data_IF_479773076477
#
_entry.id   IF_479773076477
#
_cell.length_a   1.000
_cell.length_b   1.000
_cell.length_c   1.000
_cell.angle_alpha   90.00
_cell.angle_beta   90.00
_cell.angle_gamma   90.00
#
_symmetry.space_group_name_H-M   'P 1'
#
loop_
_entity.id
_entity.type
_entity.pdbx_description
1 polymer ?
#
# COMPACT_ATOMS: atom_id res chain seq x y z
N UNK A 1 18.11 34.82 14.14
CA UNK A 1 17.39 33.53 14.37
C UNK A 1 18.41 32.43 13.22
N UNK A 2 18.03 32.65 12.05
CA UNK A 2 19.00 32.47 10.94
C UNK A 2 20.84 31.54 10.94
N UNK A 3 21.04 32.46 12.15
CA UNK A 3 22.80 32.04 12.10
C UNK A 3 23.11 31.18 13.07
N UNK A 4 22.08 31.03 14.06
CA UNK A 4 21.89 29.85 14.90
C UNK A 4 21.72 28.40 14.48
N UNK A 5 21.18 28.66 13.91
CA UNK A 5 20.01 27.26 13.30
C UNK A 5 21.47 26.71 11.57
N UNK A 6 22.05 27.55 11.28
CA UNK A 6 22.97 26.95 10.35
C UNK A 6 23.93 26.77 10.92
N UNK A 7 24.61 26.79 12.31
CA UNK A 7 25.56 26.52 13.37
C UNK A 7 25.11 24.79 13.53
N UNK A 8 23.86 24.75 13.95
CA UNK A 8 23.24 23.11 14.53
C UNK A 8 23.68 22.19 13.55
N UNK A 9 23.36 22.64 12.08
CA UNK A 9 23.55 21.88 10.44
C UNK A 9 24.80 21.70 10.58
N UNK A 10 25.51 22.83 10.64
CA UNK A 10 27.28 22.30 10.67
C UNK A 10 27.88 21.71 11.78
N UNK A 11 27.65 21.42 13.29
CA UNK A 11 27.87 19.79 13.76
C UNK A 11 27.51 18.67 13.45
N UNK A 12 26.15 18.60 12.79
CA UNK A 12 25.31 17.65 12.20
C UNK A 12 26.70 16.78 11.20
N UNK A 13 26.86 17.49 10.37
CA UNK A 13 27.48 16.84 9.07
C UNK A 13 29.00 16.47 9.14
N UNK A 14 29.60 16.30 10.35
CA UNK A 14 31.13 15.71 10.44
C UNK A 14 30.62 13.98 11.09
N UNK A 15 29.21 14.00 11.71
CA UNK A 15 29.35 12.60 12.30
C UNK A 15 28.93 11.81 11.45
N UNK A 16 28.91 12.31 10.24
CA UNK A 16 28.23 11.20 8.85
C UNK A 16 29.69 10.61 8.06
N UNK A 17 30.83 10.69 8.68
CA UNK A 17 31.58 10.63 7.42
C UNK A 17 32.39 9.18 7.81
N UNK A 18 32.41 8.56 8.96
CA UNK A 18 32.88 7.82 9.75
C UNK A 18 32.14 6.65 10.36
N UNK A 19 31.41 6.06 8.95
CA UNK A 19 30.91 4.25 9.27
C UNK A 19 30.08 4.22 8.14
N UNK A 20 30.85 3.37 7.22
CA UNK A 20 30.72 2.21 6.27
C UNK A 20 30.71 0.81 6.77
N UNK A 21 29.37 0.61 7.03
CA UNK A 21 28.98 -1.06 6.88
C UNK A 21 27.43 -1.47 6.92
N UNK A 22 27.04 -0.13 7.76
CA UNK A 22 25.51 -0.11 8.34
C UNK A 22 24.84 1.13 7.55
N UNK A 23 23.48 0.64 6.55
CA UNK A 23 22.90 1.80 6.69
C UNK A 23 22.44 2.67 7.53
N UNK A 24 21.92 3.93 7.45
CA UNK A 24 21.30 4.23 8.37
C UNK A 24 20.12 4.35 8.01
N UNK A 25 18.78 4.39 9.36
CA UNK A 25 17.08 3.65 9.13
C UNK A 25 16.74 5.09 9.13
N UNK A 26 15.94 5.55 8.12
CA UNK A 26 15.36 6.76 8.22
C UNK A 26 14.21 6.57 7.89
N UNK A 27 12.78 7.55 8.07
CA UNK A 27 11.61 7.40 7.93
C UNK A 27 11.10 8.77 8.50
N UNK A 28 9.59 8.69 8.39
CA UNK A 28 8.88 9.87 9.39
C UNK A 28 7.94 8.72 10.17
N UNK A 29 7.30 9.80 11.39
CA UNK A 29 6.79 9.57 12.60
C UNK A 29 5.40 10.30 12.35
N UNK A 30 4.19 9.52 12.82
CA UNK A 30 2.87 10.24 13.17
C UNK A 30 3.17 9.71 14.53
N UNK A 31 2.74 10.84 15.21
CA UNK A 31 1.66 10.77 16.85
C UNK A 31 0.66 11.47 17.24
N UNK A 32 0.36 10.58 18.26
CA UNK A 32 -1.08 11.65 19.11
C UNK A 32 -0.82 11.89 20.49
N UNK A 33 -0.56 13.33 20.81
CA UNK A 33 -0.21 13.52 22.31
C UNK A 33 -1.34 13.70 22.83
N UNK A 34 -1.31 13.49 24.37
CA UNK A 34 -1.94 13.72 25.35
C UNK A 34 -1.44 13.91 26.22
N UNK A 35 -1.47 15.04 26.65
CA UNK A 35 -1.18 15.83 28.07
C UNK A 35 -1.67 15.39 29.68
N UNK A 36 -1.23 15.25 30.11
CA UNK A 36 -0.75 14.47 31.47
C UNK A 36 -1.64 15.45 32.67
N UNK A 37 -1.82 16.87 32.42
CA UNK A 37 -2.49 17.76 33.38
C UNK A 37 -3.64 17.42 34.32
N UNK A 38 -4.42 16.87 33.66
CA UNK A 38 -5.57 16.49 34.88
C UNK A 38 -5.23 15.36 35.50
N UNK A 39 -3.97 14.62 35.52
CA UNK A 39 -4.32 13.66 36.72
C UNK A 39 -3.22 14.40 37.33
N UNK A 40 -2.71 15.95 37.32
CA UNK A 40 -2.19 16.73 38.56
C UNK A 40 -3.43 17.76 39.01
N UNK A 41 -4.40 18.34 38.45
CA UNK A 41 -4.98 19.35 38.32
C UNK A 41 -6.37 19.08 37.84
N UNK A 42 -7.29 18.69 38.81
CA UNK A 42 -8.69 18.25 38.52
C UNK A 42 -9.64 19.01 37.47
N UNK A 43 -9.53 20.33 37.01
CA UNK A 43 -9.92 21.08 36.36
C UNK A 43 -9.35 21.01 34.81
N UNK A 44 -8.22 20.19 34.83
CA UNK A 44 -7.79 20.25 33.52
C UNK A 44 -8.39 18.89 32.62
N UNK A 45 -8.44 18.65 31.66
CA UNK A 45 -8.67 17.72 30.47
C UNK A 45 -7.57 17.39 29.92
N UNK A 46 -6.63 16.51 29.35
CA UNK A 46 -5.71 16.56 28.09
C UNK A 46 -6.58 16.52 26.94
N UNK A 47 -6.48 17.14 25.64
CA UNK A 47 -6.95 16.53 25.01
C UNK A 47 -5.68 16.12 23.20
N UNK A 48 -6.20 14.91 22.59
CA UNK A 48 -5.39 14.51 21.82
C UNK A 48 -5.11 15.53 20.63
N UNK A 49 -3.67 15.63 20.40
CA UNK A 49 -3.17 16.03 19.32
C UNK A 49 -2.10 16.08 18.41
N UNK A 50 -1.88 16.01 17.43
CA UNK A 50 -0.87 15.64 15.92
C UNK A 50 0.14 15.88 16.61
N UNK A 51 1.45 15.40 16.47
CA UNK A 51 2.36 15.41 15.67
C UNK A 51 3.21 14.77 14.49
N UNK A 52 3.77 15.36 13.58
CA UNK A 52 5.02 14.52 12.39
C UNK A 52 5.64 15.00 13.12
N UNK A 53 6.90 14.10 12.41
CA UNK A 53 8.14 14.68 11.85
C UNK A 53 9.07 13.51 11.48
N UNK A 54 9.95 13.26 10.95
CA UNK A 54 11.21 12.72 10.27
C UNK A 54 12.31 11.92 11.30
N UNK A 55 12.90 11.06 11.32
CA UNK A 55 13.62 10.13 12.01
C UNK A 55 15.05 10.35 11.03
N UNK A 56 16.17 9.99 12.02
CA UNK A 56 17.64 9.19 11.20
C UNK A 56 17.89 8.72 12.59
N UNK A 57 18.32 7.20 12.54
CA UNK A 57 18.51 6.31 13.62
C UNK A 57 19.57 5.50 13.02
N UNK A 58 20.82 5.17 13.64
CA UNK A 58 21.89 4.03 13.60
C UNK A 58 21.97 3.62 14.83
N UNK A 59 22.39 2.49 14.56
CA UNK A 59 23.74 1.36 15.57
C UNK A 59 24.63 2.38 16.00
N UNK A 60 25.36 2.58 17.42
CA UNK A 60 26.04 2.98 17.60
C UNK A 60 27.65 2.15 17.51
N UNK A 61 27.32 0.80 17.52
CA UNK A 61 28.86 -0.15 17.09
C UNK A 61 27.82 -1.33 15.90
N UNK A 62 28.84 -0.93 14.67
CA UNK A 62 28.44 -1.87 13.71
C UNK A 62 28.99 -3.24 13.70
N UNK A 63 29.87 -3.50 14.58
CA UNK A 63 31.08 -4.63 14.37
C UNK A 63 30.36 -5.54 15.93
N UNK A 64 30.17 -6.35 16.01
CA UNK A 64 29.82 -7.07 16.78
C UNK A 64 31.41 -7.40 18.25
N UNK A 65 32.13 -6.92 18.19
CA UNK A 65 32.96 -6.82 19.24
C UNK A 65 32.79 -6.57 20.64
N UNK A 66 31.38 -6.07 20.79
CA UNK A 66 30.92 -5.58 22.27
C UNK A 66 29.37 -5.89 22.58
N UNK A 67 28.93 -6.92 23.26
CA UNK A 67 27.36 -7.82 22.77
C UNK A 67 26.58 -6.50 23.74
N UNK A 68 27.15 -5.92 24.49
CA UNK A 68 26.06 -4.75 25.26
C UNK A 68 25.66 -3.29 24.52
N UNK A 69 27.03 -2.74 23.72
CA UNK A 69 26.65 -1.79 22.70
C UNK A 69 26.40 -2.06 21.39
N UNK A 70 26.42 -3.33 21.03
CA UNK A 70 25.39 -4.00 19.60
C UNK A 70 24.17 -3.80 20.18
N UNK A 71 23.42 -3.54 21.41
CA UNK A 71 21.55 -3.62 21.81
C UNK A 71 21.41 -1.96 21.50
N UNK A 72 22.47 -0.95 21.23
CA UNK A 72 22.10 0.40 21.06
C UNK A 72 21.63 0.92 19.76
N UNK A 73 21.09 1.61 19.63
CA UNK A 73 20.90 2.74 18.20
C UNK A 73 20.55 4.05 18.94
N UNK A 74 21.35 4.97 18.09
CA UNK A 74 20.72 6.46 18.27
C UNK A 74 19.93 6.74 17.28
N UNK A 75 19.26 7.52 17.74
CA UNK A 75 17.88 8.33 16.55
C UNK A 75 18.12 10.37 17.08
N UNK A 76 17.86 10.46 15.96
CA UNK A 76 17.81 11.71 15.87
C UNK A 76 16.25 12.31 15.42
N UNK A 77 15.20 13.25 15.79
CA UNK A 77 14.11 13.39 15.47
C UNK A 77 13.31 14.54 15.29
N UNK A 78 13.81 15.11 14.52
CA UNK A 78 12.89 16.21 14.28
C UNK A 78 11.40 16.24 14.05
N UNK A 79 10.55 16.92 14.99
CA UNK A 79 9.56 17.02 14.43
C UNK A 79 8.38 18.44 14.75
N UNK A 80 7.15 18.49 14.44
CA UNK A 80 6.17 19.81 14.78
C UNK A 80 5.35 18.98 15.62
N UNK A 81 5.12 19.26 16.51
CA UNK A 81 4.07 18.67 17.78
C UNK A 81 3.00 19.74 18.30
N UNK A 82 1.83 19.39 17.86
CA UNK A 82 0.63 19.87 18.73
C UNK A 82 0.33 19.18 20.23
N UNK A 83 0.32 20.27 21.41
CA UNK A 83 -0.07 19.55 22.60
C UNK A 83 -1.20 21.17 23.01
N UNK A 84 -2.77 20.61 23.83
CA UNK A 84 -3.58 21.07 24.43
C UNK A 84 -4.16 20.92 25.87
N UNK A 85 -5.33 21.11 26.23
CA UNK A 85 -5.62 20.63 27.33
C UNK A 85 -6.91 21.73 27.68
N UNK A 86 -7.71 21.29 27.91
CA UNK A 86 -9.32 22.27 28.07
C UNK A 86 -9.07 22.49 29.79
N UNK A 87 -9.36 23.54 30.57
CA UNK A 87 -10.17 23.83 31.73
C UNK A 87 -11.72 23.91 31.57
N UNK A 88 -11.96 22.84 32.65
CA UNK A 88 -13.42 22.68 32.77
C UNK A 88 -14.45 23.40 32.98
N UNK A 89 -13.45 24.75 34.55
CA UNK A 89 -14.19 25.41 35.48
C UNK A 89 -14.36 26.75 34.27
N UNK A 90 -13.21 27.21 33.64
CA UNK A 90 -13.48 28.39 32.48
C UNK A 90 -13.97 28.20 31.03
N UNK A 91 -13.99 26.57 30.85
CA UNK A 91 -13.91 26.45 29.94
C UNK A 91 -13.59 26.82 28.32
N UNK A 92 -12.37 26.89 28.90
CA UNK A 92 -10.69 27.04 28.35
C UNK A 92 -10.31 26.30 27.45
N UNK A 93 -9.41 26.09 26.32
CA UNK A 93 -8.65 25.38 25.69
C UNK A 93 -7.42 26.14 25.64
N UNK A 94 -6.60 25.43 26.07
CA UNK A 94 -4.90 26.35 25.71
C UNK A 94 -4.17 24.98 24.54
N UNK A 95 -3.58 25.94 23.70
CA UNK A 95 -2.99 24.88 22.86
C UNK A 95 -1.49 25.56 22.44
N UNK A 96 -0.54 24.52 22.17
CA UNK A 96 0.79 25.13 21.89
C UNK A 96 1.76 24.29 21.21
N UNK A 97 1.94 24.91 20.19
CA UNK A 97 2.86 24.22 18.60
C UNK A 97 4.51 24.37 18.91
N UNK A 98 4.77 22.94 18.72
CA UNK A 98 6.43 23.33 18.52
C UNK A 98 7.49 22.37 18.06
N UNK A 99 8.37 22.95 17.86
CA UNK A 99 9.29 22.53 17.08
C UNK A 99 10.40 21.48 17.99
N UNK A 100 10.23 20.54 17.58
CA UNK A 100 10.70 19.44 18.73
C UNK A 100 12.34 18.71 17.93
N UNK A 101 13.35 18.29 18.53
CA UNK A 101 14.53 17.79 18.09
C UNK A 101 14.73 16.82 19.44
N UNK A 102 14.30 15.95 18.86
CA UNK A 102 14.42 14.91 20.11
C UNK A 102 15.83 13.74 19.53
N UNK A 103 16.67 13.35 20.56
CA UNK A 103 17.52 12.65 20.67
C UNK A 103 17.45 11.44 21.71
N UNK A 104 17.52 10.41 21.45
CA UNK A 104 17.57 9.40 22.07
C UNK A 104 18.08 8.52 22.17
N UNK A 105 18.26 6.97 23.15
CA UNK A 105 18.91 6.07 22.87
C UNK A 105 17.72 4.96 22.73
N UNK A 106 18.08 3.88 21.51
CA UNK A 106 16.92 2.55 21.66
C UNK A 106 17.72 1.72 22.38
N UNK A 107 17.36 1.01 22.88
CA UNK A 107 17.66 -0.24 23.42
C UNK A 107 16.84 -1.60 22.72
N UNK A 108 17.22 -2.42 22.01
CA UNK A 108 16.72 -3.56 21.54
C UNK A 108 17.20 -4.48 21.75
N UNK A 109 16.42 -5.60 22.46
CA UNK A 109 16.88 -6.55 23.94
C UNK A 109 17.42 -7.50 22.88
N UNK A 110 16.96 -7.93 21.71
CA UNK A 110 17.37 -9.21 20.87
C UNK A 110 17.42 -7.91 19.20
N UNK A 111 18.31 -8.03 18.21
CA UNK A 111 18.38 -7.51 17.22
C UNK A 111 18.18 -7.91 16.17
N UNK A 112 18.05 -9.55 16.37
CA UNK A 112 17.70 -10.68 14.82
C UNK A 112 15.96 -10.21 14.95
N UNK A 113 15.00 -10.21 15.86
CA UNK A 113 13.95 -9.91 15.85
C UNK A 113 13.61 -8.35 15.68
N UNK A 114 14.16 -7.55 16.47
CA UNK A 114 13.76 -5.98 16.16
C UNK A 114 12.22 -6.08 17.00
N UNK A 115 11.81 -6.84 17.34
CA UNK A 115 10.20 -6.80 17.66
C UNK A 115 10.05 -6.03 18.82
N UNK A 116 10.54 -5.41 20.11
CA UNK A 116 10.95 -4.33 21.01
C UNK A 116 12.06 -3.88 21.15
N UNK A 117 11.74 -2.60 21.41
CA UNK A 117 12.52 -1.33 21.93
C UNK A 117 12.55 -0.97 22.96
N UNK A 118 13.38 -0.50 23.95
CA UNK A 118 13.37 0.21 24.58
C UNK A 118 13.73 2.07 24.67
N UNK A 119 13.17 3.03 24.59
CA UNK A 119 13.24 4.19 24.10
C UNK A 119 13.38 5.37 25.35
N UNK A 120 14.92 5.81 25.53
CA UNK A 120 15.24 6.94 26.61
C UNK A 120 16.40 8.09 26.04
N UNK A 121 15.84 9.22 26.20
CA UNK A 121 16.35 10.64 25.53
C UNK A 121 16.13 11.58 25.96
N UNK A 122 16.22 12.73 25.26
CA UNK A 122 15.67 14.12 25.25
C UNK A 122 15.16 14.60 24.36
N UNK A 123 14.33 15.26 24.76
CA UNK A 123 13.36 16.35 23.81
C UNK A 123 14.13 17.99 24.16
N UNK A 124 14.58 18.45 23.53
CA UNK A 124 14.74 20.00 23.59
C UNK A 124 13.70 20.31 22.68
N UNK A 125 13.02 21.21 22.84
CA UNK A 125 11.62 21.90 21.54
C UNK A 125 11.43 23.69 22.09
N UNK A 126 11.13 24.42 20.85
CA UNK A 126 11.00 25.63 21.10
C UNK A 126 9.28 25.66 20.63
N UNK A 127 8.53 26.78 21.33
CA UNK A 127 7.52 26.96 20.98
C UNK A 127 6.95 27.88 20.23
N UNK A 128 6.83 28.04 18.93
CA UNK A 128 6.48 29.05 17.68
C UNK A 128 5.11 29.07 17.44
N UNK A 129 3.97 29.06 18.22
CA UNK A 129 2.78 29.30 18.53
C UNK A 129 2.13 28.91 19.49
N UNK A 130 1.30 29.70 20.69
CA UNK A 130 0.50 29.48 21.65
C UNK A 130 -0.73 29.95 21.31
N UNK A 131 -2.01 29.57 21.73
CA UNK A 131 -3.15 30.24 21.92
C UNK A 131 -3.92 29.47 22.72
N UNK A 132 -4.84 30.89 23.03
CA UNK A 132 -6.55 30.11 24.24
C UNK A 132 -7.34 30.14 23.38
N UNK A 133 -8.72 29.06 23.49
CA UNK A 133 -9.61 29.49 22.64
C UNK A 133 -10.54 29.63 24.17
N UNK A 134 -12.02 30.85 23.85
CA UNK A 134 -12.23 30.76 25.05
C UNK A 134 -14.12 30.68 24.34
N UNK A 135 -15.18 30.67 25.31
CA UNK A 135 -16.43 31.06 24.82
C UNK A 135 -16.57 32.13 24.82
N UNK A 136 -17.37 32.79 23.70
CA UNK A 136 -18.01 33.97 23.10
C UNK A 136 -19.19 34.18 23.89
N UNK A 137 -19.50 35.54 23.82
CA UNK A 137 -21.17 35.66 24.30
C UNK A 137 -22.33 35.19 23.45
N UNK A 138 -21.46 35.06 22.66
CA UNK A 138 -23.23 34.14 21.21
C UNK A 138 -23.04 32.51 21.37
N UNK A 139 -22.52 32.10 22.50
CA UNK A 139 -21.98 30.61 22.59
C UNK A 139 -20.98 30.06 21.31
N UNK A 140 -20.53 30.92 20.47
CA UNK A 140 -19.22 30.16 20.27
C UNK A 140 -17.45 30.32 20.87
N UNK A 141 -16.66 29.68 19.90
CA UNK A 141 -15.64 29.59 20.76
C UNK A 141 -14.63 30.88 19.36
N UNK A 142 -14.30 31.98 20.57
CA UNK A 142 -12.69 32.38 19.92
C UNK A 142 -11.55 32.52 20.29
N UNK A 143 -10.50 32.41 19.99
CA UNK A 143 -9.50 32.11 19.39
C UNK A 143 -8.71 33.68 19.92
N UNK A 144 -7.78 33.72 20.91
CA UNK A 144 -7.05 34.86 21.68
C UNK A 144 -5.54 34.81 21.62
N UNK A 145 -4.74 35.24 21.80
CA UNK A 145 -3.20 35.12 21.62
C UNK A 145 -2.70 35.61 22.85
N UNK A 146 -3.84 36.37 23.62
CA UNK A 146 -3.64 37.06 24.60
C UNK A 146 -4.25 36.13 25.64
N UNK A 147 -3.72 35.78 26.73
CA UNK A 147 -4.71 35.26 28.35
C UNK A 147 -3.88 35.22 29.42
N UNK A 148 -3.96 36.22 30.32
CA UNK A 148 -3.33 36.12 31.68
C UNK A 148 -3.27 35.29 32.22
N UNK A 149 -4.00 34.20 32.09
CA UNK A 149 -3.55 32.63 33.03
C UNK A 149 -2.61 31.86 31.88
N UNK A 150 -2.31 32.40 30.42
CA UNK A 150 -1.74 31.60 29.80
C UNK A 150 -0.08 32.53 29.71
N UNK A 151 0.98 32.45 30.47
CA UNK A 151 2.07 33.18 30.40
C UNK A 151 3.14 32.06 29.59
N UNK A 152 2.60 31.48 28.50
CA UNK A 152 3.68 31.26 27.31
C UNK A 152 3.95 32.20 26.50
N UNK A 153 5.28 32.17 25.96
CA UNK A 153 5.57 32.48 25.19
C UNK A 153 6.04 32.34 23.85
N UNK A 154 5.79 33.13 22.68
CA UNK A 154 6.82 32.73 21.44
C UNK A 154 7.99 32.59 21.53
N UNK A 155 9.06 31.24 21.01
CA UNK A 155 10.39 31.49 21.14
C UNK A 155 10.63 30.92 22.45
N UNK A 156 9.97 30.50 23.53
CA UNK A 156 10.28 30.29 24.67
C UNK A 156 10.97 28.28 24.55
N UNK A 157 11.94 28.47 25.07
CA UNK A 157 12.78 26.84 24.81
C UNK A 157 12.67 25.70 26.14
N UNK A 158 12.40 24.83 25.81
CA UNK A 158 11.73 23.94 26.65
C UNK A 158 12.68 22.29 26.27
N UNK A 159 12.65 21.73 27.64
CA UNK A 159 13.32 20.42 27.52
C UNK A 159 12.69 19.28 28.22
N UNK A 160 12.39 18.03 27.61
CA UNK A 160 11.56 16.96 28.39
C UNK A 160 12.14 16.23 28.07
N UNK A 161 12.06 14.84 29.45
CA UNK A 161 13.14 14.04 28.99
C UNK A 161 11.83 12.80 28.50
N UNK A 162 12.29 12.11 27.96
CA UNK A 162 11.85 10.83 27.13
C UNK A 162 11.80 9.54 27.14
N UNK A 163 10.94 8.47 28.21
CA UNK A 163 10.85 7.22 28.16
C UNK A 163 9.81 6.61 27.69
N UNK A 164 10.28 5.55 26.60
CA UNK A 164 9.17 4.89 26.06
C UNK A 164 9.33 3.39 25.41
N UNK A 165 8.37 2.65 24.88
CA UNK A 165 8.36 1.15 24.22
C UNK A 165 8.21 1.43 22.63
N UNK A 166 8.45 0.62 22.08
CA UNK A 166 8.50 0.55 20.95
C UNK A 166 8.03 -1.22 20.61
N UNK A 167 7.11 -1.30 19.21
CA UNK A 167 6.84 -3.10 18.87
C UNK A 167 6.57 -2.82 17.64
N UNK A 168 7.46 -3.47 16.68
CA UNK A 168 7.60 -3.74 15.41
C UNK A 168 6.11 -4.66 15.17
N UNK A 169 5.49 -3.87 14.30
CA UNK A 169 4.31 -3.69 13.33
C UNK A 169 4.03 -4.93 12.06
N UNK A 170 5.46 -5.63 11.82
CA UNK A 170 5.48 -6.50 10.43
C UNK A 170 6.72 -5.74 9.66
N UNK A 171 7.23 -5.84 8.66
CA UNK A 171 8.57 -5.25 8.36
C UNK A 171 9.04 -4.04 7.95
N UNK A 172 7.80 -2.81 7.94
CA UNK A 172 8.34 -1.40 7.73
C UNK A 172 7.70 -0.22 8.53
N UNK A 173 6.76 -0.71 10.16
CA UNK A 173 5.90 0.02 10.36
C UNK A 173 6.54 -0.53 12.04
N UNK A 174 6.60 0.10 13.01
CA UNK A 174 6.34 0.14 14.18
C UNK A 174 5.82 1.12 14.72
N UNK A 175 5.01 0.34 16.09
CA UNK A 175 4.01 1.25 16.99
C UNK A 175 4.91 1.73 17.96
N UNK A 176 5.36 3.16 19.12
CA UNK A 176 5.53 3.60 19.99
C UNK A 176 4.49 3.98 20.99
N UNK A 177 4.84 3.88 22.08
CA UNK A 177 4.67 4.52 23.16
C UNK A 177 5.13 5.02 23.85
N UNK A 178 5.70 6.26 24.31
CA UNK A 178 6.39 7.30 24.73
C UNK A 178 5.99 8.38 25.84
N UNK A 179 6.70 8.17 26.93
CA UNK A 179 6.02 9.42 27.75
C UNK A 179 7.24 10.20 27.79
N UNK A 180 6.36 12.08 27.48
CA UNK A 180 7.55 12.94 27.92
C UNK A 180 7.31 13.59 29.06
N UNK A 181 8.00 13.45 30.00
CA UNK A 181 8.41 14.27 31.07
C UNK A 181 9.25 15.83 30.92
N UNK A 182 7.93 16.73 31.00
CA UNK A 182 8.69 17.94 30.88
C UNK A 182 9.37 19.10 31.85
N UNK A 183 10.69 18.72 31.79
CA UNK A 183 11.45 19.88 32.78
C UNK A 183 11.25 21.34 33.33
N UNK A 184 10.43 22.03 32.24
CA UNK A 184 9.99 23.25 32.40
C UNK A 184 8.40 23.68 32.56
N UNK A 185 7.89 22.65 33.03
CA UNK A 185 6.71 22.59 33.69
C UNK A 185 6.43 23.25 34.66
N UNK A 186 6.04 25.05 34.44
CA UNK A 186 5.46 25.50 35.57
C UNK A 186 4.20 25.19 35.95
N UNK A 187 3.32 24.48 35.30
CA UNK A 187 1.74 25.16 34.85
C UNK A 187 1.44 24.79 36.79
N UNK A 188 0.59 25.52 36.91
CA UNK A 188 -0.62 25.38 38.22
C UNK A 188 -1.83 25.43 38.07
N UNK A 189 -2.99 25.55 39.09
CA UNK A 189 -4.24 25.72 38.61
C UNK A 189 -4.19 27.40 38.23
N UNK A 190 -3.87 28.12 38.38
CA UNK A 190 -4.13 29.47 38.27
C UNK A 190 -3.38 30.10 37.09
N UNK A 191 -2.00 29.22 36.66
CA UNK A 191 -0.93 29.70 35.39
C UNK A 191 -1.12 28.76 34.86
N UNK A 192 -0.49 28.67 33.27
CA UNK A 192 -0.20 27.89 32.38
C UNK A 192 1.18 28.49 31.57
N UNK A 193 2.37 27.70 32.66
CA UNK A 193 3.42 28.05 32.23
C UNK A 193 4.83 27.27 31.97
N UNK A 194 5.09 26.90 30.47
CA UNK A 194 5.64 26.03 30.18
C UNK A 194 4.78 24.67 29.12
N UNK A 195 6.16 23.77 28.94
CA UNK A 195 5.44 22.89 27.74
C UNK A 195 4.99 21.54 29.16
N UNK A 196 3.52 21.43 29.09
CA UNK A 196 2.93 20.21 30.17
C UNK A 196 3.59 18.72 29.87
N UNK A 197 3.87 17.81 30.35
CA UNK A 197 4.14 16.11 30.28
C UNK A 197 3.12 15.61 29.42
N UNK A 198 2.99 14.80 28.36
CA UNK A 198 2.76 14.55 28.02
C UNK A 198 2.78 12.55 27.29
N UNK A 199 2.05 11.67 27.24
CA UNK A 199 1.90 10.33 26.34
C UNK A 199 1.94 10.59 24.74
N UNK A 200 2.62 9.64 24.38
CA UNK A 200 2.58 9.48 22.83
C UNK A 200 2.28 8.77 22.35
N UNK A 201 1.44 7.95 21.57
CA UNK A 201 1.00 6.96 21.00
C UNK A 201 1.67 7.48 19.12
N UNK A 202 2.45 6.99 19.18
CA UNK A 202 3.45 7.13 17.31
C UNK A 202 3.31 5.89 16.49
N UNK A 203 3.07 6.17 15.33
CA UNK A 203 3.35 5.04 14.15
C UNK A 203 4.62 5.66 13.53
N UNK A 204 5.90 4.55 13.40
CA UNK A 204 6.82 4.63 12.71
C UNK A 204 7.16 4.46 11.30
N UNK A 205 7.34 4.89 10.26
CA UNK A 205 7.37 4.17 9.11
C UNK A 205 9.05 4.12 8.78
N UNK A 206 9.16 3.32 8.11
CA UNK A 206 10.97 3.08 7.28
C UNK A 206 10.54 3.24 6.18
N UNK A 207 11.39 4.40 5.79
CA UNK A 207 11.84 4.49 3.97
C UNK A 207 12.89 3.53 3.48
N UNK A 208 14.05 2.98 4.57
CA UNK A 208 14.42 2.14 3.82
C UNK A 208 14.04 1.03 4.32
N UNK A 209 13.43 0.07 4.73
CA UNK A 209 12.73 -1.32 5.02
C UNK A 209 11.53 -1.38 3.81
N UNK A 210 10.61 -0.14 3.78
CA UNK A 210 9.91 0.33 2.31
C UNK A 210 10.35 0.13 1.12
N UNK A 211 11.52 0.78 0.75
CA UNK A 211 12.07 0.21 -0.34
C UNK A 211 12.82 -0.84 -0.55
N UNK A 212 13.51 -1.47 0.46
CA UNK A 212 14.08 -3.21 0.45
C UNK A 212 12.58 -3.84 0.66
N UNK A 213 11.23 -3.25 1.14
CA UNK A 213 10.13 -4.37 0.42
C UNK A 213 10.05 -4.26 -0.73
N UNK A 214 9.81 -3.02 -1.28
CA UNK A 214 9.67 -3.25 -2.57
C UNK A 214 10.39 -3.70 -3.68
N UNK A 215 11.94 -3.55 -3.63
CA UNK A 215 12.84 -4.13 -4.50
C UNK A 215 12.61 -5.76 -4.16
N UNK A 216 12.73 -6.58 -3.10
CA UNK A 216 12.21 -7.76 -2.87
C UNK A 216 10.74 -7.96 -3.72
N UNK A 217 10.02 -7.85 -3.70
CA UNK A 217 8.29 -8.16 -4.30
C UNK A 217 8.89 -7.60 -5.61
N UNK A 218 9.72 -7.19 -6.32
CA UNK A 218 10.21 -6.69 -7.75
C UNK A 218 11.15 -8.12 -8.05
N UNK A 219 12.13 -8.20 -7.57
CA UNK A 219 12.91 -9.34 -7.45
C UNK A 219 12.11 -10.30 -7.51
N UNK A 220 11.31 -11.03 -6.76
CA UNK A 220 10.39 -12.37 -6.44
C UNK A 220 9.35 -11.76 -7.97
N UNK A 221 8.65 -11.25 -8.79
CA UNK A 221 7.96 -10.80 -9.86
C UNK A 221 8.92 -11.04 -10.96
N UNK A 222 10.17 -10.53 -10.98
CA UNK A 222 10.94 -11.10 -12.01
C UNK A 222 11.63 -12.27 -12.39
N UNK A 223 11.58 -13.30 -10.94
CA UNK A 223 12.15 -14.30 -11.17
C UNK A 223 10.56 -15.18 -11.58
N UNK A 224 9.37 -14.79 -11.27
CA UNK A 224 8.45 -15.63 -11.83
C UNK A 224 8.18 -15.39 -13.07
N UNK A 225 8.18 -14.13 -13.55
CA UNK A 225 7.51 -14.12 -14.70
C UNK A 225 9.38 -14.89 -15.66
N UNK A 226 10.43 -14.99 -15.01
CA UNK A 226 11.42 -15.76 -15.67
C UNK A 226 10.89 -17.05 -16.14
N UNK A 227 10.61 -17.55 -15.02
CA UNK A 227 10.31 -18.56 -14.94
C UNK A 227 8.56 -19.47 -15.95
N UNK A 228 8.11 -18.30 -15.50
CA UNK A 228 6.45 -18.47 -16.64
C UNK A 228 6.93 -18.26 -18.11
N UNK A 229 7.76 -17.57 -18.58
CA UNK A 229 7.97 -17.38 -19.63
C UNK A 229 8.78 -18.79 -20.71
N UNK A 230 9.36 -19.57 -19.89
CA UNK A 230 9.93 -21.24 -20.29
C UNK A 230 8.22 -22.16 -20.06
N UNK A 231 7.19 -21.55 -19.78
CA UNK A 231 6.14 -22.24 -19.47
C UNK A 231 5.17 -22.16 -20.82
N UNK A 232 4.18 -22.50 -20.46
CA UNK A 232 2.78 -22.38 -21.67
C UNK A 232 1.69 -21.46 -21.18
N UNK A 233 1.27 -20.79 -22.02
CA UNK A 233 -0.55 -20.16 -21.85
C UNK A 233 -1.30 -20.76 -22.70
N UNK A 234 -2.12 -21.55 -21.71
CA UNK A 234 -3.44 -22.26 -22.36
C UNK A 234 -4.81 -20.95 -21.95
N UNK A 235 -5.23 -20.94 -23.20
CA UNK A 235 -6.26 -19.90 -23.70
C UNK A 235 -7.37 -20.85 -23.41
N UNK A 236 -8.53 -20.39 -22.63
CA UNK A 236 -9.70 -20.71 -22.78
C UNK A 236 -10.52 -20.20 -24.04
N UNK A 237 -11.18 -21.21 -24.73
CA UNK A 237 -12.22 -20.31 -25.34
C UNK A 237 -13.83 -20.73 -25.29
N UNK A 238 -14.82 -19.71 -25.24
CA UNK A 238 -15.81 -19.85 -25.26
C UNK A 238 -16.80 -20.79 -26.08
N UNK A 239 -17.69 -21.67 -25.34
CA UNK A 239 -18.49 -22.36 -26.35
C UNK A 239 -19.32 -21.62 -26.63
N UNK A 240 -20.32 -22.04 -27.87
CA UNK A 240 -21.66 -21.77 -28.14
C UNK A 240 -22.68 -22.03 -27.25
N UNK A 241 -23.43 -20.76 -26.78
CA UNK A 241 -24.41 -20.62 -25.49
C UNK A 241 -25.57 -21.50 -26.07
N UNK A 242 -25.35 -23.11 -25.83
CA UNK A 242 -26.28 -23.88 -26.33
C UNK A 242 -28.09 -23.75 -25.58
N UNK A 243 -27.75 -23.14 -24.67
CA UNK A 243 -29.34 -22.75 -24.13
C UNK A 243 -29.98 -21.88 -24.82
N UNK A 244 -29.46 -20.57 -25.03
CA UNK A 244 -29.55 -19.76 -26.02
C UNK A 244 -30.10 -20.32 -27.41
N UNK A 245 -29.32 -20.74 -28.20
CA UNK A 245 -29.25 -21.52 -29.09
C UNK A 245 -31.02 -22.61 -29.46
N UNK A 246 -30.70 -22.87 -28.49
CA UNK A 246 -32.18 -23.98 -28.18
C UNK A 246 -33.62 -23.05 -28.06
N UNK A 247 -33.64 -22.20 -27.30
CA UNK A 247 -34.87 -20.80 -27.24
C UNK A 247 -34.66 -20.73 -28.58
N UNK A 248 -33.72 -20.33 -29.43
CA UNK A 248 -34.40 -19.32 -30.55
C UNK A 248 -34.60 -20.36 -31.66
N UNK A 249 -34.63 -22.29 -31.35
CA UNK A 249 -34.56 -22.99 -32.83
C UNK A 249 -36.31 -22.56 -31.88
N UNK A 250 -36.81 -23.19 -30.70
CA UNK A 250 -38.02 -23.30 -30.08
C UNK A 250 -38.77 -22.02 -30.57
N UNK A 251 -37.95 -20.74 -30.95
CA UNK A 251 -39.31 -19.52 -31.05
C UNK A 251 -39.10 -19.68 -32.90
N UNK A 252 -38.45 -20.24 -33.32
CA UNK A 252 -38.88 -20.25 -34.61
C UNK A 252 -37.40 -19.32 -35.48
N UNK A 253 -36.54 -18.95 -34.52
CA UNK A 253 -35.42 -18.49 -35.27
C UNK A 253 -34.53 -19.00 -35.59
N UNK A 254 -34.18 -19.77 -36.33
CA UNK A 254 -33.06 -21.14 -36.77
C UNK A 254 -31.78 -19.38 -37.47
N UNK A 255 -32.21 -18.88 -38.21
CA UNK A 255 -31.31 -17.98 -38.57
C UNK A 255 -30.39 -17.01 -37.72
N UNK A 256 -31.50 -16.74 -36.72
CA UNK A 256 -30.27 -16.23 -35.30
C UNK A 256 -29.72 -16.84 -34.35
N UNK A 257 -30.05 -18.73 -34.40
CA UNK A 257 -29.65 -19.36 -33.71
C UNK A 257 -28.10 -19.89 -34.34
N UNK A 258 -28.17 -20.02 -35.66
CA UNK A 258 -27.18 -20.23 -36.93
C UNK A 258 -25.71 -19.22 -36.73
N UNK A 259 -26.45 -17.93 -36.62
CA UNK A 259 -25.62 -16.61 -36.46
C UNK A 259 -24.89 -16.67 -35.30
N UNK A 260 -25.52 -16.63 -34.08
CA UNK A 260 -25.15 -16.44 -32.48
C UNK A 260 -23.94 -17.72 -32.59
N UNK A 261 -23.83 -19.58 -33.38
CA UNK A 261 -22.67 -20.07 -33.39
C UNK A 261 -21.70 -19.53 -34.22
N UNK A 262 -22.18 -19.19 -35.23
CA UNK A 262 -21.10 -18.42 -36.19
C UNK A 262 -20.00 -18.12 -35.90
N UNK A 263 -20.80 -16.40 -35.04
CA UNK A 263 -20.16 -15.55 -34.30
C UNK A 263 -19.07 -15.66 -33.28
N UNK A 264 -19.87 -16.97 -32.38
CA UNK A 264 -18.59 -17.18 -31.32
C UNK A 264 -17.82 -18.15 -31.95
N UNK A 265 -17.77 -18.91 -33.12
CA UNK A 265 -16.57 -19.74 -33.75
C UNK A 265 -15.81 -18.46 -34.54
N UNK A 266 -16.16 -17.26 -34.95
CA UNK A 266 -15.49 -16.21 -35.29
C UNK A 266 -15.13 -15.65 -34.37
N UNK A 267 -15.11 -15.27 -33.28
CA UNK A 267 -14.90 -14.57 -32.39
C UNK A 267 -13.17 -15.49 -32.18
N UNK A 268 -13.55 -16.92 -31.46
CA UNK A 268 -12.59 -17.75 -30.82
C UNK A 268 -11.44 -17.72 -31.99
N UNK A 269 -11.91 -17.63 -33.52
CA UNK A 269 -10.35 -17.99 -34.21
C UNK A 269 -10.14 -16.40 -34.92
N UNK A 270 -10.83 -15.31 -34.36
CA UNK A 270 -10.14 -13.43 -34.31
C UNK A 270 -9.31 -13.92 -32.84
N UNK A 271 -9.54 -14.24 -31.26
CA UNK A 271 -8.58 -13.88 -30.42
C UNK A 271 -7.25 -14.80 -30.44
N UNK A 272 -7.96 -16.43 -31.03
CA UNK A 272 -6.73 -17.09 -31.53
C UNK A 272 -5.80 -16.73 -32.54
N UNK A 273 -6.29 -15.91 -33.16
CA UNK A 273 -5.40 -14.76 -34.37
C UNK A 273 -4.27 -13.73 -33.76
N UNK A 274 -5.15 -12.96 -33.19
CA UNK A 274 -4.91 -12.09 -32.21
C UNK A 274 -3.24 -12.47 -31.15
N UNK A 275 -3.68 -13.45 -30.91
CA UNK A 275 -3.14 -14.19 -29.78
C UNK A 275 -1.52 -14.40 -30.42
N UNK A 276 -1.85 -15.35 -31.62
CA UNK A 276 -0.36 -15.83 -32.41
C UNK A 276 0.07 -14.45 -33.02
N UNK A 277 -0.49 -13.55 -33.20
CA UNK A 277 -0.03 -12.24 -33.82
C UNK A 277 1.17 -11.49 -32.65
N UNK A 278 0.65 -11.29 -31.40
CA UNK A 278 1.00 -10.08 -31.22
C UNK A 278 1.34 -10.77 -29.56
N UNK A 279 1.46 -11.83 -29.13
CA UNK A 279 1.86 -12.83 -27.83
C UNK A 279 3.07 -13.42 -28.12
N UNK A 280 4.32 -13.35 -27.56
CA UNK A 280 5.42 -13.80 -27.49
C UNK A 280 6.08 -14.15 -26.10
N UNK A 281 5.36 -13.99 -25.32
CA UNK A 281 5.67 -14.56 -23.86
C UNK A 281 6.46 -15.46 -23.56
N UNK A 282 5.62 -16.31 -24.02
CA UNK A 282 5.59 -17.78 -24.10
C UNK A 282 4.99 -18.35 -24.81
N UNK A 283 4.80 -20.16 -24.59
CA UNK A 283 4.47 -20.61 -25.82
C UNK A 283 2.78 -20.52 -25.53
N UNK A 284 1.55 -20.79 -26.35
CA UNK A 284 0.32 -21.09 -26.52
C UNK A 284 -0.39 -21.42 -27.21
N UNK A 285 -1.33 -22.64 -26.18
CA UNK A 285 -2.49 -23.50 -26.51
C UNK A 285 -3.83 -22.86 -26.46
N UNK A 286 -4.59 -23.51 -26.98
CA UNK A 286 -6.15 -23.15 -26.93
C UNK A 286 -6.97 -24.68 -26.61
N UNK A 287 -7.59 -24.19 -25.93
CA UNK A 287 -9.24 -25.25 -25.47
C UNK A 287 -10.73 -24.72 -25.39
N UNK A 288 -11.47 -25.41 -25.27
CA UNK A 288 -13.18 -24.77 -25.05
C UNK A 288 -12.87 -24.98 -24.10
N UNK A 289 -13.73 -23.59 -23.22
CA UNK A 289 -14.20 -23.85 -22.13
C UNK A 289 -14.92 -25.58 -20.98
N UNK A 290 -15.61 -26.30 -22.51
CA UNK A 290 -16.12 -27.33 -21.92
C UNK A 290 -15.59 -28.09 -21.41
N UNK A 291 -13.99 -27.53 -21.29
CA UNK A 291 -13.12 -28.94 -21.37
C UNK A 291 -12.19 -28.44 -19.88
N UNK A 292 -12.81 -27.16 -19.19
CA UNK A 292 -12.05 -26.80 -18.47
C UNK A 292 -12.22 -27.67 -17.40
N UNK A 293 -13.17 -28.49 -16.84
CA UNK A 293 -12.88 -29.44 -15.33
C UNK A 293 -11.78 -30.67 -16.38
N UNK A 294 -11.36 -30.74 -17.13
CA UNK A 294 -10.58 -31.98 -17.21
C UNK A 294 -9.34 -30.89 -17.12
N UNK A 295 -9.13 -29.60 -17.39
CA UNK A 295 -7.98 -28.81 -17.65
C UNK A 295 -7.70 -28.82 -16.05
N UNK A 296 -8.66 -28.52 -14.94
CA UNK A 296 -8.71 -28.06 -13.34
C UNK A 296 -7.59 -29.30 -13.00
N UNK A 297 -8.14 -30.73 -13.59
CA UNK A 297 -7.94 -32.13 -12.97
C UNK A 297 -6.75 -32.47 -13.39
N UNK A 298 -5.58 -31.59 -14.20
CA UNK A 298 -4.58 -32.07 -14.90
C UNK A 298 -5.20 -33.26 -15.78
N UNK A 299 -5.78 -33.26 -16.56
CA UNK A 299 -6.44 -34.38 -17.53
C UNK A 299 -6.09 -33.40 -18.73
N UNK A 300 -5.13 -33.52 -19.96
CA UNK A 300 -4.90 -32.85 -21.10
C UNK A 300 -5.16 -33.50 -22.04
N UNK A 301 -5.83 -35.29 -22.16
CA UNK A 301 -5.80 -36.25 -23.46
C UNK A 301 -7.07 -35.37 -23.68
N UNK A 302 -6.98 -35.20 -25.47
CA UNK A 302 -7.30 -34.89 -26.32
C UNK A 302 -8.29 -33.36 -26.00
N UNK A 303 -7.65 -32.43 -25.00
CA UNK A 303 -8.23 -31.36 -25.16
C UNK A 303 -8.09 -30.37 -26.04
N UNK A 304 -7.14 -29.96 -26.10
CA UNK A 304 -6.65 -29.02 -27.30
C UNK A 304 -6.81 -28.61 -28.45
N UNK A 305 -7.01 -27.66 -29.28
CA UNK A 305 -7.52 -27.54 -30.58
C UNK A 305 -6.57 -26.95 -31.69
N UNK A 306 -6.76 -26.78 -32.92
CA UNK A 306 -6.01 -26.10 -33.63
C UNK A 306 -6.66 -24.85 -33.85
N UNK A 307 -5.96 -24.46 -35.42
CA UNK A 307 -6.78 -22.58 -35.46
C UNK A 307 -7.84 -23.02 -36.05
N UNK A 308 -8.28 -24.22 -36.90
CA UNK A 308 -9.50 -24.69 -37.49
C UNK A 308 -10.97 -24.73 -35.78
N UNK A 309 -10.35 -25.40 -34.81
CA UNK A 309 -11.41 -25.14 -34.15
C UNK A 309 -11.33 -26.81 -33.68
N UNK A 310 -10.30 -27.91 -34.22
CA UNK A 310 -10.86 -29.17 -34.59
C UNK A 310 -9.34 -29.83 -33.62
N UNK A 311 -9.92 -30.79 -32.52
CA UNK A 311 -9.33 -31.77 -31.59
C UNK A 311 -7.76 -31.94 -31.78
N UNK A 312 -6.78 -31.54 -31.52
CA UNK A 312 -5.53 -32.24 -31.28
C UNK A 312 -5.05 -33.50 -30.38
N UNK A 313 -4.99 -34.38 -30.94
CA UNK A 313 -5.22 -35.63 -30.26
C UNK A 313 -3.73 -35.86 -29.32
N UNK A 314 -2.77 -35.19 -29.27
CA UNK A 314 -1.19 -35.30 -28.61
C UNK A 314 -0.70 -34.13 -28.38
N UNK A 315 -0.22 -33.27 -27.57
CA UNK A 315 0.05 -31.84 -27.52
C UNK A 315 1.10 -32.15 -26.15
N UNK A 316 2.40 -32.05 -26.59
CA UNK A 316 3.52 -32.10 -25.62
C UNK A 316 3.74 -30.74 -25.00
N UNK A 317 3.82 -30.55 -23.77
CA UNK A 317 3.87 -29.16 -23.06
C UNK A 317 4.19 -29.66 -21.28
N UNK A 318 5.03 -28.30 -20.50
CA UNK A 318 5.49 -28.60 -19.27
C UNK A 318 4.30 -28.41 -18.47
N UNK A 319 3.41 -29.37 -18.20
CA UNK A 319 2.26 -29.64 -17.18
C UNK A 319 2.65 -29.08 -15.91
N UNK A 320 3.76 -28.75 -15.44
CA UNK A 320 4.61 -28.05 -14.20
C UNK A 320 3.94 -26.47 -14.03
N UNK A 321 4.48 -25.93 -15.27
CA UNK A 321 4.56 -24.38 -15.82
C UNK A 321 3.74 -23.85 -16.72
N UNK A 322 2.52 -23.85 -16.19
CA UNK A 322 1.47 -23.47 -17.48
C UNK A 322 0.45 -22.23 -16.54
N UNK A 323 0.23 -21.45 -17.64
CA UNK A 323 -1.13 -19.88 -17.05
C UNK A 323 -2.44 -20.55 -18.18
N UNK A 324 -3.44 -19.99 -17.33
CA UNK A 324 -4.53 -20.02 -17.84
C UNK A 324 -4.69 -18.75 -18.85
N UNK A 325 -5.68 -18.27 -19.49
CA UNK A 325 -5.98 -17.32 -19.95
C UNK A 325 -7.60 -17.30 -20.74
N UNK A 326 -8.43 -16.67 -20.29
CA UNK A 326 -9.85 -16.11 -20.29
C UNK A 326 -10.24 -14.96 -21.33
N UNK A 327 -10.97 -14.62 -22.27
CA UNK A 327 -11.55 -13.22 -22.38
C UNK A 327 -13.20 -13.62 -21.74
N UNK A 328 -13.22 -12.98 -20.89
CA UNK A 328 -14.63 -13.43 -19.71
C UNK A 328 -14.95 -12.04 -18.82
N UNK A 329 -16.39 -12.22 -18.17
CA UNK A 329 -16.51 -11.26 -17.35
C UNK A 329 -15.30 -11.36 -16.30
N UNK A 330 -15.24 -10.15 -15.36
CA UNK A 330 -14.84 -10.35 -14.07
C UNK A 330 -15.51 -10.05 -12.93
N UNK A 331 -15.98 -11.20 -12.42
CA UNK A 331 -16.84 -11.31 -11.26
C UNK A 331 -15.88 -11.51 -10.16
N UNK A 332 -14.41 -10.94 -10.17
CA UNK A 332 -13.84 -10.58 -8.57
C UNK A 332 -14.09 -9.61 -8.19
N UNK A 333 -13.95 -9.54 -7.12
CA UNK A 333 -14.21 -8.48 -6.28
C UNK A 333 -12.85 -7.83 -5.89
N UNK A 334 -12.36 -7.72 -6.95
CA UNK A 334 -10.67 -6.61 -7.55
C UNK A 334 -11.16 -5.30 -8.05
N UNK A 335 -11.95 -5.58 -9.14
CA UNK A 335 -12.96 -4.74 -9.73
C UNK A 335 -13.93 -3.51 -9.55
N UNK A 336 -14.54 -4.79 -8.87
CA UNK A 336 -16.25 -4.45 -7.89
C UNK A 336 -17.42 -3.59 -9.40
N UNK A 337 -16.49 -3.96 -10.59
CA UNK A 337 -17.58 -3.62 -11.89
C UNK A 337 -17.24 -5.05 -12.49
N UNK A 338 -18.54 -5.82 -13.42
CA UNK A 338 -18.92 -6.57 -14.87
C UNK A 338 -17.85 -5.81 -15.67
N UNK A 339 -16.51 -5.86 -15.84
CA UNK A 339 -15.59 -6.01 -16.69
C UNK A 339 -15.47 -6.85 -17.49
N UNK A 340 -15.72 -6.91 -19.11
CA UNK A 340 -15.05 -7.58 -19.67
C UNK A 340 -13.18 -7.68 -20.72
N UNK A 341 -12.53 -8.67 -20.06
CA UNK A 341 -11.46 -8.75 -20.57
C UNK A 341 -10.59 -9.45 -20.77
N UNK A 342 -9.16 -9.65 -20.92
CA UNK A 342 -8.07 -10.58 -20.43
C UNK A 342 -8.01 -11.10 -18.94
N UNK A 343 -8.65 -11.95 -18.78
CA UNK A 343 -8.15 -12.55 -16.94
C UNK A 343 -7.38 -13.87 -17.20
N UNK A 344 -6.13 -13.58 -16.36
CA UNK A 344 -5.07 -14.79 -16.19
C UNK A 344 -5.34 -15.72 -14.84
N UNK A 345 -5.32 -16.94 -14.97
CA UNK A 345 -5.44 -17.82 -13.80
C UNK A 345 -3.73 -18.76 -13.69
N UNK A 346 -4.32 -19.38 -12.18
CA UNK A 346 -3.18 -20.44 -12.28
C UNK A 346 -4.26 -22.00 -12.63
N UNK A 347 -3.23 -22.76 -12.50
CA UNK A 347 -3.51 -23.93 -12.79
C UNK A 347 -5.02 -24.71 -12.11
N UNK A 348 -5.24 -23.75 -10.81
CA UNK A 348 -6.51 -23.90 -10.20
C UNK A 348 -7.22 -23.11 -10.62
N UNK A 349 -7.77 -22.37 -11.29
CA UNK A 349 -8.53 -21.41 -11.62
C UNK A 349 -8.17 -20.05 -11.02
N UNK A 350 -7.39 -20.05 -10.10
CA UNK A 350 -7.52 -18.61 -9.04
C UNK A 350 -6.90 -17.92 -10.09
N UNK A 351 -7.21 -16.65 -10.30
CA UNK A 351 -6.52 -15.36 -10.79
C UNK A 351 -5.59 -14.47 -10.87
N UNK A 352 -4.47 -14.81 -11.40
CA UNK A 352 -3.32 -14.22 -11.06
C UNK A 352 -3.47 -12.57 -10.67
N UNK A 353 -2.77 -11.83 -9.97
CA UNK A 353 -2.73 -10.35 -8.77
C UNK A 353 -1.70 -9.98 -10.44
N UNK A 354 -1.16 -8.73 -9.91
CA UNK A 354 -0.21 -7.99 -10.78
C UNK A 354 1.46 -8.88 -10.47
N UNK A 355 1.74 -8.80 -12.23
CA UNK A 355 1.26 -7.70 -13.54
C UNK A 355 0.80 -8.58 -14.44
N UNK A 356 -0.05 -9.32 -13.76
CA UNK A 356 -1.37 -10.08 -15.06
C UNK A 356 -2.16 -9.58 -15.44
N UNK A 357 -3.21 -9.68 -14.28
CA UNK A 357 -3.94 -9.37 -14.32
C UNK A 357 -4.18 -7.43 -14.08
N UNK A 358 -4.81 -6.24 -14.48
CA UNK A 358 -4.96 -4.87 -14.40
C UNK A 358 -6.10 -4.40 -15.47
N UNK A 359 -6.43 -3.39 -15.07
CA UNK A 359 -7.62 -2.49 -15.37
C UNK A 359 -7.29 -2.22 -17.20
N UNK A 360 -6.05 -2.49 -17.57
CA UNK A 360 -5.53 -2.18 -18.66
C UNK A 360 -5.94 -3.73 -19.46
N UNK A 361 -6.25 -4.98 -19.02
CA UNK A 361 -7.05 -5.75 -19.62
C UNK A 361 -8.30 -5.85 -20.09
N UNK A 362 -9.03 -4.71 -19.52
CA UNK A 362 -10.37 -4.69 -19.93
C UNK A 362 -10.87 -3.85 -21.04
N UNK A 363 -11.60 -4.32 -21.80
CA UNK A 363 -12.46 -4.48 -23.14
C UNK A 363 -13.56 -3.27 -23.10
N UNK A 364 -13.86 -3.27 -21.99
CA UNK A 364 -15.22 -2.28 -21.48
C UNK A 364 -16.42 -3.17 -20.09
N UNK A 365 -17.24 -2.04 -20.28
CA UNK A 365 -18.46 -2.93 -19.06
C UNK A 365 -19.29 -3.51 -19.87
N UNK A 366 -19.03 -5.16 -19.42
CA UNK A 366 -20.64 -6.22 -19.55
C UNK A 366 -21.60 -5.74 -18.78
N UNK A 367 -22.51 -5.68 -19.60
CA UNK A 367 -23.79 -5.11 -19.44
C UNK A 367 -24.76 -6.21 -19.74
N UNK A 368 -24.85 -6.88 -18.61
CA UNK A 368 -25.68 -8.05 -17.72
C UNK A 368 -27.14 -7.04 -17.76
N UNK A 369 -27.52 -7.50 -19.27
CA UNK A 369 -29.22 -7.36 -19.21
C UNK A 369 -29.87 -7.47 -20.22
N UNK A 370 -30.94 -7.71 -20.61
CA UNK A 370 -31.92 -8.43 -21.29
C UNK A 370 -30.98 -9.07 -22.69
N UNK A 371 -30.83 -10.59 -22.77
CA UNK A 371 -30.77 -11.00 -23.95
C UNK A 371 -30.51 -10.70 -25.60
N UNK A 372 -32.12 -9.81 -25.34
CA UNK A 372 -32.37 -9.16 -26.68
C UNK A 372 -31.45 -7.86 -27.23
N UNK A 373 -31.14 -7.34 -25.70
CA UNK A 373 -30.72 -5.84 -25.78
C UNK A 373 -29.30 -6.24 -25.85
N UNK A 374 -28.49 -7.24 -25.39
CA UNK A 374 -26.97 -8.02 -26.00
C UNK A 374 -26.96 -8.03 -26.81
N UNK A 375 -28.33 -8.93 -28.04
CA UNK A 375 -28.23 -9.30 -29.18
C UNK A 375 -28.30 -7.87 -30.46
N UNK A 376 -28.82 -6.85 -29.71
CA UNK A 376 -28.82 -5.60 -30.51
C UNK A 376 -27.46 -4.94 -30.48
N UNK A 377 -26.81 -5.34 -29.49
CA UNK A 377 -25.53 -4.52 -29.31
C UNK A 377 -24.79 -5.34 -30.09
N UNK A 378 -24.53 -6.63 -29.69
CA UNK A 378 -23.29 -7.64 -30.53
C UNK A 378 -23.69 -7.50 -31.90
N UNK A 379 -25.06 -7.60 -32.43
CA UNK A 379 -25.22 -7.02 -34.18
C UNK A 379 -24.75 -5.79 -34.36
N UNK A 380 -24.26 -4.80 -33.82
CA UNK A 380 -24.03 -3.25 -34.35
C UNK A 380 -22.41 -3.07 -33.42
N UNK A 381 -22.09 -3.79 -32.72
CA UNK A 381 -21.00 -3.22 -31.64
C UNK A 381 -19.64 -4.44 -31.18
N UNK A 382 -20.24 -5.80 -31.48
CA UNK A 382 -19.38 -6.89 -31.38
C UNK A 382 -18.18 -6.49 -31.44
N UNK A 383 -17.45 -7.25 -29.99
CA UNK A 383 -15.75 -6.62 -30.31
C UNK A 383 -14.99 -6.55 -31.33
N UNK A 384 -14.24 -5.63 -31.78
CA UNK A 384 -13.72 -5.53 -32.83
C UNK A 384 -12.69 -6.67 -32.91
N UNK A 385 -12.11 -6.97 -33.87
CA UNK A 385 -10.90 -8.21 -33.15
C UNK A 385 -9.33 -7.33 -33.41
N UNK A 386 -9.51 -6.06 -33.74
CA UNK A 386 -8.40 -5.11 -33.08
C UNK A 386 -8.25 -4.77 -31.62
N UNK A 387 -9.48 -4.74 -30.92
CA UNK A 387 -9.80 -4.71 -29.48
C UNK A 387 -9.36 -5.75 -28.71
N UNK A 388 -9.48 -7.11 -29.18
CA UNK A 388 -8.52 -8.24 -28.63
C UNK A 388 -6.76 -8.26 -28.53
N UNK A 389 -6.68 -7.75 -29.79
CA UNK A 389 -5.02 -7.50 -30.25
C UNK A 389 -4.54 -6.25 -29.74
N UNK A 390 -5.21 -5.45 -29.30
CA UNK A 390 -4.69 -4.04 -28.11
C UNK A 390 -4.83 -4.77 -26.92
N UNK A 391 -5.38 -5.57 -26.44
CA UNK A 391 -5.20 -6.27 -24.99
C UNK A 391 -4.48 -7.17 -25.01
N UNK A 392 -4.02 -8.01 -25.94
CA UNK A 392 -2.86 -8.52 -26.09
C UNK A 392 -1.55 -8.22 -26.11
N UNK A 393 -1.81 -7.23 -26.85
CA UNK A 393 -0.41 -6.93 -27.07
C UNK A 393 0.26 -5.88 -25.73
N UNK A 394 -0.71 -5.09 -25.36
CA UNK A 394 -0.32 -4.51 -24.28
C UNK A 394 -0.21 -5.15 -22.89
N UNK A 395 -0.76 -6.51 -22.97
CA UNK A 395 -0.44 -7.52 -21.86
C UNK A 395 0.79 -8.40 -21.96
N UNK A 396 1.28 -8.36 -23.09
CA UNK A 396 2.40 -8.96 -23.79
C UNK A 396 4.02 -7.96 -23.53
N UNK A 397 3.75 -6.87 -23.95
CA UNK A 397 4.39 -5.75 -23.48
C UNK A 397 4.64 -5.31 -22.27
N UNK A 398 3.74 -5.45 -21.23
CA UNK A 398 4.13 -5.47 -19.59
C UNK A 398 4.59 -6.61 -19.49
N UNK A 399 4.26 -7.77 -19.64
CA UNK A 399 5.16 -8.72 -18.91
C UNK A 399 6.47 -8.73 -19.17
N UNK A 400 7.01 -8.44 -20.52
CA UNK A 400 8.44 -7.99 -21.45
C UNK A 400 9.02 -6.68 -20.42
N UNK A 401 8.36 -6.01 -20.54
CA UNK A 401 8.64 -4.93 -19.50
C UNK A 401 9.16 -5.08 -18.49
N UNK A 402 8.32 -5.61 -17.80
CA UNK A 402 8.91 -5.86 -15.81
C UNK A 402 9.87 -7.35 -15.93
N UNK A 403 10.32 -8.21 -16.93
CA UNK A 403 11.29 -8.79 -17.00
C UNK A 403 13.04 -8.17 -17.25
N UNK A 404 12.74 -7.59 -18.06
CA UNK A 404 13.75 -6.70 -18.82
C UNK A 404 14.42 -5.52 -17.66
N UNK A 405 13.12 -4.76 -17.05
CA UNK A 405 13.45 -3.65 -16.00
C UNK A 405 14.74 -4.18 -14.47
N UNK A 406 13.56 -5.24 -14.64
CA UNK A 406 14.10 -6.34 -13.57
C UNK A 406 15.61 -6.78 -13.28
N UNK A 407 16.38 -6.91 -14.44
CA UNK A 407 17.30 -7.07 -14.60
C UNK A 407 19.02 -5.85 -14.32
#
# INVERSE_FOLDING_TARGET
>A
MFRKFALLLVYIIPGFIQAQSYEPNYGIILNLNYPTLGGTFDNYIGRGFGSFGMYYQRPFNAYHSNSLFNSFDYTLEPAYSVIGFRDQQLDKLYTGNYIDFSGYLNYIPDRMSNDLRIILGLRPSVMINNATEKPDNNGGYTTSSFDPINQNSIGRFDISGLLGIGVSLGEVASLELKYSYSLTNNTTALIINGRPSYLEFGIRLSAIKIRDKLISNEKNIVAELNKRSQGTMLIMLESPNERLIHQLIVEKRSEDADFVRSLQLQTNKNIMAQFAKYFTFCKVLYFMDTEADKVSRRNFNNVFIDQNLTPIPEVSFDTSNYMLGSFCEDVSDYTRKPDYGLYIYDGKFIQLDKPYNTVSNNMGIYIGGDPLNYFRRIKTSGYHPEEFGKVIRKFNDRLHRIKITGT
#
